data_IF_989893209968
#
_entry.id   IF_989893209968
#
_cell.length_a   1.000
_cell.length_b   1.000
_cell.length_c   1.000
_cell.angle_alpha   90.00
_cell.angle_beta   90.00
_cell.angle_gamma   90.00
#
_symmetry.space_group_name_H-M   'P 1'
#
loop_
_entity.id
_entity.type
_entity.pdbx_description
1 polymer ?
#
# COMPACT_ATOMS: atom_id res chain seq x y z
N UNK A 1 25.42 16.73 16.49
CA UNK A 1 23.85 18.26 16.45
C UNK A 1 22.28 17.63 16.82
N UNK A 2 22.26 17.24 17.87
CA UNK A 2 20.52 16.81 18.13
C UNK A 2 19.82 18.00 18.33
N UNK A 3 19.26 18.15 17.06
CA UNK A 3 18.17 19.17 16.83
C UNK A 3 16.60 19.08 17.15
N UNK A 4 15.97 18.87 18.74
CA UNK A 4 14.63 18.92 18.70
C UNK A 4 13.85 18.26 18.49
N UNK A 5 13.56 17.00 19.31
CA UNK A 5 12.44 16.23 19.28
C UNK A 5 11.14 17.71 20.07
N UNK A 6 11.62 18.33 19.87
CA UNK A 6 10.49 18.97 20.60
C UNK A 6 9.77 20.47 20.08
N UNK A 7 9.76 20.32 19.25
CA UNK A 7 9.01 21.47 18.40
C UNK A 7 7.25 21.02 18.37
N UNK A 8 6.25 22.02 18.57
CA UNK A 8 4.61 22.22 19.43
C UNK A 8 3.94 21.18 18.07
N UNK A 9 4.69 21.22 16.90
CA UNK A 9 4.08 20.44 15.41
C UNK A 9 3.66 19.10 15.93
N UNK A 10 4.93 18.75 16.17
CA UNK A 10 5.80 17.28 16.33
C UNK A 10 4.82 16.79 17.12
N UNK A 11 3.99 16.81 18.25
CA UNK A 11 3.51 16.30 19.13
C UNK A 11 1.95 16.42 18.49
N UNK A 12 1.38 17.46 18.27
CA UNK A 12 0.19 17.31 17.17
C UNK A 12 0.26 16.36 16.17
N UNK A 13 1.14 16.44 15.31
CA UNK A 13 1.10 14.97 14.32
C UNK A 13 1.07 13.65 14.70
N UNK A 14 1.67 13.13 16.03
CA UNK A 14 1.74 12.07 16.63
C UNK A 14 0.40 11.93 17.10
N UNK A 15 -0.57 12.56 18.04
CA UNK A 15 -1.55 12.79 18.27
C UNK A 15 -2.42 12.75 17.17
N UNK A 16 -2.81 13.54 16.43
CA UNK A 16 -3.39 12.80 15.12
C UNK A 16 -3.42 11.38 14.48
N UNK A 17 -1.88 10.84 14.36
CA UNK A 17 -1.62 9.57 13.85
C UNK A 17 -2.16 9.01 14.85
N UNK A 18 -2.19 8.38 16.13
CA UNK A 18 -2.73 7.94 17.50
C UNK A 18 -3.92 8.21 17.22
N UNK A 19 -4.91 8.97 17.15
CA UNK A 19 -6.52 9.10 16.95
C UNK A 19 -6.53 8.37 15.98
N UNK A 20 -6.07 8.41 14.34
CA UNK A 20 -6.57 7.73 13.21
C UNK A 20 -6.48 6.31 13.89
N UNK A 21 -5.29 6.06 14.41
CA UNK A 21 -5.60 4.48 14.65
C UNK A 21 -5.78 3.89 15.83
N UNK A 22 -6.26 4.62 16.63
CA UNK A 22 -7.63 4.49 17.43
C UNK A 22 -8.63 3.95 17.08
N UNK A 23 -9.20 5.27 16.21
CA UNK A 23 -10.28 4.78 15.67
C UNK A 23 -10.55 3.80 14.92
N UNK A 24 -9.51 3.34 14.01
CA UNK A 24 -9.15 2.07 12.92
C UNK A 24 -9.44 1.30 13.67
N UNK A 25 -8.35 1.07 15.40
CA UNK A 25 -8.97 0.07 16.12
C UNK A 25 -10.24 -0.22 16.91
N UNK A 26 -11.24 0.95 17.47
CA UNK A 26 -12.16 0.63 17.23
C UNK A 26 -13.54 0.32 16.27
N UNK A 27 -12.69 0.92 15.26
CA UNK A 27 -13.73 0.69 14.04
C UNK A 27 -13.42 -1.51 14.02
N UNK A 28 -12.27 -1.68 13.70
CA UNK A 28 -12.19 -2.89 13.42
C UNK A 28 -12.64 -3.64 14.60
N UNK A 29 -12.73 -3.26 15.87
CA UNK A 29 -13.21 -4.00 17.26
C UNK A 29 -14.74 -4.25 17.13
N UNK A 30 -15.35 -3.27 16.35
CA UNK A 30 -16.87 -3.35 16.16
C UNK A 30 -17.10 -4.34 15.17
N UNK A 31 -16.10 -4.37 13.88
CA UNK A 31 -16.77 -5.23 12.78
C UNK A 31 -16.82 -6.65 12.94
N UNK A 32 -18.03 -7.69 12.59
CA UNK A 32 -17.95 -8.82 12.81
C UNK A 32 -16.50 -9.52 11.60
N UNK A 33 -15.67 -10.18 12.20
CA UNK A 33 -15.22 -11.55 10.71
C UNK A 33 -15.65 -12.35 10.53
N UNK A 34 -15.12 -12.54 9.17
CA UNK A 34 -16.17 -13.26 8.49
C UNK A 34 -14.86 -14.07 7.61
N UNK A 35 -14.51 -15.48 7.91
CA UNK A 35 -13.45 -16.40 7.27
C UNK A 35 -13.81 -16.12 6.35
N UNK A 36 -12.94 -16.13 5.22
CA UNK A 36 -13.30 -16.62 3.63
C UNK A 36 -12.09 -17.30 2.90
N UNK A 37 -12.56 -18.70 1.77
CA UNK A 37 -11.54 -18.90 1.28
C UNK A 37 -10.32 -19.38 1.60
N UNK A 38 -9.23 -18.04 1.30
CA UNK A 38 -7.78 -18.15 0.91
C UNK A 38 -7.28 -18.46 2.77
N UNK A 39 -8.06 -17.74 3.57
CA UNK A 39 -8.04 -17.95 5.47
C UNK A 39 -8.06 -19.18 5.68
N UNK A 40 -8.67 -20.28 5.48
CA UNK A 40 -8.40 -21.43 5.62
C UNK A 40 -7.43 -22.51 5.10
N UNK A 41 -6.38 -21.91 3.94
CA UNK A 41 -5.00 -22.34 4.28
C UNK A 41 -4.32 -21.57 4.63
N UNK A 42 -4.97 -20.21 5.02
CA UNK A 42 -3.53 -19.65 6.06
C UNK A 42 -3.50 -20.42 7.35
N UNK A 43 -4.75 -20.46 8.02
CA UNK A 43 -5.07 -20.70 8.99
C UNK A 43 -4.16 -22.49 9.30
N UNK A 44 -4.27 -23.03 8.59
CA UNK A 44 -3.85 -24.40 8.76
C UNK A 44 -2.36 -24.27 8.74
N UNK A 45 -1.98 -23.36 7.62
CA UNK A 45 -0.41 -23.26 7.80
C UNK A 45 0.15 -22.81 9.03
N UNK A 46 -0.36 -21.79 9.57
CA UNK A 46 -0.02 -21.21 10.92
C UNK A 46 -0.13 -23.24 11.85
N UNK A 47 -1.05 -23.46 12.06
CA UNK A 47 -1.48 -24.50 13.00
C UNK A 47 -0.63 -25.19 12.75
N UNK A 48 -0.18 -25.96 11.58
CA UNK A 48 1.17 -27.42 11.21
C UNK A 48 2.68 -26.73 11.37
N UNK A 49 2.50 -25.21 11.22
CA UNK A 49 3.63 -24.50 11.76
C UNK A 49 4.05 -24.28 13.06
N UNK A 50 2.63 -24.31 13.79
CA UNK A 50 2.63 -23.73 15.11
C UNK A 50 2.91 -25.51 16.25
N UNK A 51 2.64 -26.41 14.90
CA UNK A 51 2.75 -27.71 15.47
C UNK A 51 4.07 -28.48 15.21
N UNK A 52 5.28 -27.71 14.57
CA UNK A 52 6.48 -28.03 14.99
C UNK A 52 6.74 -28.73 12.82
N UNK A 53 5.57 -28.50 12.05
CA UNK A 53 5.99 -28.84 10.92
C UNK A 53 6.06 -27.71 9.96
N UNK A 54 7.03 -27.31 8.72
CA UNK A 54 6.57 -26.45 7.86
C UNK A 54 6.20 -27.34 6.57
N UNK A 55 5.07 -27.06 6.45
CA UNK A 55 4.36 -27.72 5.42
C UNK A 55 3.57 -26.98 4.14
N UNK A 56 4.93 -26.63 3.06
CA UNK A 56 4.57 -25.74 2.17
C UNK A 56 3.59 -26.15 1.05
N UNK A 57 3.35 -27.68 0.81
CA UNK A 57 2.33 -27.88 -0.13
C UNK A 57 0.80 -27.91 0.29
N UNK A 58 0.43 -26.85 1.31
CA UNK A 58 -0.22 -26.09 1.51
C UNK A 58 -0.26 -24.73 0.47
N UNK A 59 -1.60 -24.67 -0.31
CA UNK A 59 -1.86 -23.69 -1.32
C UNK A 59 -1.73 -22.45 -0.50
N UNK A 60 -1.03 -21.34 -1.48
CA UNK A 60 -0.87 -20.39 -0.61
C UNK A 60 0.75 -19.54 -0.86
N UNK A 61 0.78 -18.39 -0.91
CA UNK A 61 1.75 -17.35 -0.36
C UNK A 61 2.01 -16.93 1.44
N UNK A 62 2.85 -18.04 2.04
CA UNK A 62 2.22 -17.74 3.35
C UNK A 62 3.59 -17.36 4.32
N UNK A 63 4.30 -16.27 3.25
CA UNK A 63 5.50 -15.39 3.88
C UNK A 63 5.13 -15.14 5.55
N UNK A 64 3.61 -14.04 5.45
CA UNK A 64 3.56 -13.78 6.42
C UNK A 64 2.82 -14.52 7.67
N UNK A 65 2.48 -15.63 7.50
CA UNK A 65 1.72 -16.82 8.03
C UNK A 65 2.71 -16.67 9.42
N UNK A 66 3.73 -16.57 9.23
CA UNK A 66 4.71 -17.26 9.72
C UNK A 66 4.96 -16.31 10.72
N UNK A 67 4.67 -15.06 10.51
CA UNK A 67 4.53 -14.04 12.16
C UNK A 67 3.44 -14.16 12.36
N UNK A 68 2.67 -14.82 12.24
CA UNK A 68 1.58 -15.18 12.92
C UNK A 68 1.60 -16.58 14.32
N UNK A 69 2.23 -17.49 13.76
CA UNK A 69 2.73 -18.60 15.08
C UNK A 69 2.85 -18.29 16.38
N UNK A 70 3.95 -17.20 16.37
CA UNK A 70 4.19 -16.55 18.00
C UNK A 70 2.62 -15.82 18.69
N UNK A 71 1.60 -15.40 17.79
CA UNK A 71 0.24 -15.36 18.63
C UNK A 71 -0.57 -16.26 18.53
N UNK A 72 -0.28 -17.55 17.22
CA UNK A 72 -1.12 -19.04 17.97
C UNK A 72 -0.37 -19.39 18.89
N UNK A 73 0.61 -19.48 19.17
CA UNK A 73 1.19 -20.16 20.73
C UNK A 73 0.87 -19.43 21.79
N UNK A 74 0.03 -18.49 21.65
CA UNK A 74 -0.55 -17.29 23.15
C UNK A 74 -1.62 -17.44 23.10
N UNK A 75 -2.46 -17.85 21.83
CA UNK A 75 -3.74 -17.50 21.87
C UNK A 75 -4.58 -18.92 21.75
N UNK A 76 -4.16 -19.96 20.95
CA UNK A 76 -4.48 -21.23 20.61
C UNK A 76 -5.54 -20.98 19.96
N UNK A 77 -5.87 -19.30 19.43
CA UNK A 77 -6.91 -19.02 18.39
C UNK A 77 -7.55 -19.46 16.59
N UNK A 78 -8.30 -20.11 16.43
CA UNK A 78 -8.84 -20.73 15.33
C UNK A 78 -8.97 -19.46 14.44
N UNK A 79 -8.72 -18.33 14.83
CA UNK A 79 -8.58 -17.38 14.22
C UNK A 79 -7.33 -16.23 13.83
N UNK A 80 -6.43 -17.13 14.43
CA UNK A 80 -5.22 -16.33 14.61
C UNK A 80 -4.77 -15.43 13.50
N UNK A 81 -4.89 -16.05 12.42
CA UNK A 81 -4.91 -15.58 10.78
C UNK A 81 -5.42 -13.93 11.02
N UNK A 82 -6.55 -13.87 10.96
CA UNK A 82 -7.56 -12.65 10.91
C UNK A 82 -7.21 -11.97 12.25
N UNK A 83 -6.72 -12.58 13.44
CA UNK A 83 -6.25 -11.59 14.48
C UNK A 83 -5.31 -10.59 14.11
N UNK A 84 -4.43 -11.37 13.57
CA UNK A 84 -2.83 -10.93 13.35
C UNK A 84 -3.11 -9.57 11.82
N UNK A 85 -4.12 -9.96 11.11
CA UNK A 85 -4.25 -9.01 9.95
C UNK A 85 -4.80 -7.68 10.58
N UNK A 86 -5.85 -8.05 11.24
CA UNK A 86 -6.59 -6.99 12.06
C UNK A 86 -5.04 -5.91 12.82
N UNK A 87 -4.80 -6.68 13.68
CA UNK A 87 -3.67 -6.10 14.23
C UNK A 87 -2.54 -4.42 13.57
N UNK A 88 -1.92 -5.76 12.27
CA UNK A 88 -2.03 -5.38 11.15
C UNK A 88 -2.46 -3.76 10.61
N UNK A 89 -3.62 -4.17 10.39
CA UNK A 89 -5.07 -3.15 9.73
C UNK A 89 -4.37 -2.07 10.31
N UNK A 90 -4.90 -2.36 11.47
CA UNK A 90 -5.01 -1.31 13.01
C UNK A 90 -3.92 -0.30 12.57
N UNK A 91 -2.65 -0.69 12.44
CA UNK A 91 -1.12 -0.07 12.81
C UNK A 91 -0.76 0.35 11.46
N UNK A 92 -1.83 0.18 10.18
CA UNK A 92 -1.26 0.49 8.73
C UNK A 92 -1.20 2.05 8.55
N UNK A 93 -1.54 3.02 9.15
CA UNK A 93 -1.75 3.97 9.14
C UNK A 93 -0.28 4.99 10.13
N UNK A 94 -0.21 3.88 11.47
CA UNK A 94 1.18 4.60 12.27
C UNK A 94 2.20 4.02 10.97
N UNK A 95 2.69 2.71 10.80
CA UNK A 95 3.98 2.47 9.83
C UNK A 95 3.61 3.52 7.97
N UNK A 96 2.63 3.83 8.01
CA UNK A 96 2.52 4.46 6.45
C UNK A 96 3.39 5.90 6.76
N UNK A 97 2.35 6.56 8.22
CA UNK A 97 3.28 7.94 8.49
C UNK A 97 4.78 7.52 8.73
N UNK A 98 4.88 6.60 9.67
CA UNK A 98 6.89 6.47 9.62
C UNK A 98 7.03 6.46 8.44
N UNK A 99 6.86 5.09 7.36
CA UNK A 99 7.51 5.23 6.14
C UNK A 99 7.46 6.21 5.20
N UNK A 100 6.89 6.74 4.69
CA UNK A 100 6.81 8.20 3.92
C UNK A 100 7.64 9.16 5.00
N UNK A 101 7.43 9.89 6.20
CA UNK A 101 8.11 10.77 6.70
C UNK A 101 9.61 10.37 6.98
N UNK A 102 10.20 9.23 7.07
CA UNK A 102 11.18 9.35 6.70
C UNK A 102 11.93 8.81 5.72
N UNK A 103 11.59 8.59 4.18
CA UNK A 103 11.71 8.59 3.43
C UNK A 103 11.86 10.00 2.77
N UNK A 104 10.33 11.03 2.91
CA UNK A 104 10.84 12.03 2.19
C UNK A 104 11.59 12.88 3.02
N UNK A 105 12.17 12.79 4.50
CA UNK A 105 12.96 13.45 5.37
C UNK A 105 14.38 12.92 4.62
N UNK A 106 14.78 11.77 4.54
CA UNK A 106 16.35 11.47 4.11
C UNK A 106 16.72 11.94 2.45
N UNK A 107 15.48 11.74 1.54
CA UNK A 107 15.22 12.00 0.51
C UNK A 107 15.67 13.31 -0.40
N UNK A 108 14.44 14.28 0.51
CA UNK A 108 14.54 15.94 0.46
C UNK A 108 15.08 17.04 1.61
N UNK A 109 15.16 16.84 2.58
CA UNK A 109 16.07 17.24 3.52
C UNK A 109 14.82 18.09 4.09
N UNK A 110 13.89 17.31 4.61
CA UNK A 110 12.66 18.62 5.14
C UNK A 110 12.72 17.71 6.30
N UNK A 111 11.40 17.99 7.06
CA UNK A 111 11.18 16.78 8.63
C UNK A 111 9.89 15.74 7.96
N UNK A 112 9.78 15.86 6.82
CA UNK A 112 9.11 14.52 6.10
C UNK A 112 7.56 14.44 7.08
N UNK A 113 7.14 15.07 7.79
CA UNK A 113 5.74 15.28 8.70
C UNK A 113 4.95 15.54 7.97
N UNK A 114 4.96 16.25 7.09
CA UNK A 114 3.28 16.91 5.93
C UNK A 114 3.36 15.60 4.89
N UNK A 115 4.18 15.06 4.43
CA UNK A 115 3.98 13.66 4.01
C UNK A 115 3.52 12.54 4.54
N UNK A 116 4.23 12.41 5.54
CA UNK A 116 4.08 11.15 6.62
C UNK A 116 2.51 11.84 6.84
N UNK A 117 1.53 12.50 6.95
CA UNK A 117 0.23 13.20 7.53
C UNK A 117 -0.36 12.66 6.68
N UNK A 118 0.00 13.25 5.22
CA UNK A 118 -0.73 12.64 4.16
C UNK A 118 -1.05 11.39 3.51
N UNK A 119 0.14 10.74 3.59
CA UNK A 119 0.35 9.37 3.27
C UNK A 119 -0.48 8.50 4.42
N UNK A 120 -0.14 8.31 5.47
CA UNK A 120 -1.13 7.88 6.53
C UNK A 120 -2.37 8.07 6.56
N UNK A 121 -3.04 9.40 6.19
CA UNK A 121 -4.20 9.76 5.13
C UNK A 121 -4.89 9.23 4.49
N UNK A 122 -4.15 9.08 3.37
CA UNK A 122 -4.28 8.32 2.62
C UNK A 122 -4.71 6.61 2.50
N UNK A 123 -3.84 5.83 3.49
CA UNK A 123 -4.22 4.84 3.50
C UNK A 123 -5.17 4.57 4.13
N UNK A 124 -5.06 5.36 5.30
CA UNK A 124 -6.80 5.39 6.56
C UNK A 124 -7.83 5.63 5.30
N UNK A 125 -7.84 6.04 4.23
CA UNK A 125 -9.05 6.31 3.69
C UNK A 125 -9.00 5.27 2.45
N UNK A 126 -8.30 4.03 2.52
CA UNK A 126 -7.83 3.00 1.73
C UNK A 126 -8.78 1.91 2.24
N UNK A 127 -10.38 1.69 2.55
CA UNK A 127 -10.29 0.77 3.45
C UNK A 127 -10.42 -0.85 3.02
N UNK A 128 -10.18 -1.22 1.91
CA UNK A 128 -9.39 -2.22 1.57
C UNK A 128 -7.92 -2.82 2.36
N UNK A 129 -7.47 -1.95 2.77
CA UNK A 129 -5.93 -2.64 2.94
C UNK A 129 -6.42 -2.80 4.65
N UNK A 130 -7.48 -2.49 5.07
CA UNK A 130 -7.66 -2.64 6.54
C UNK A 130 -8.54 -3.75 6.67
N UNK A 131 -9.72 -3.78 6.46
CA UNK A 131 -10.66 -4.30 6.61
C UNK A 131 -11.25 -5.62 5.59
N UNK A 132 -9.90 -5.92 4.57
CA UNK A 132 -9.96 -6.92 4.26
C UNK A 132 -9.52 -7.93 5.16
N UNK A 133 -8.48 -7.46 6.14
CA UNK A 133 -8.62 -8.12 7.26
C UNK A 133 -9.45 -9.12 7.77
N UNK A 134 -10.24 -9.00 8.27
CA UNK A 134 -11.73 -9.32 8.46
C UNK A 134 -12.00 -10.55 8.15
N UNK A 135 -11.80 -10.83 6.69
CA UNK A 135 -11.98 -11.95 5.91
C UNK A 135 -10.91 -13.04 5.86
N UNK A 136 -9.85 -12.51 6.50
CA UNK A 136 -8.42 -13.10 6.79
C UNK A 136 -7.70 -13.15 5.24
N UNK A 137 -8.23 -12.26 4.54
CA UNK A 137 -6.80 -11.77 3.49
C UNK A 137 -5.59 -10.88 3.95
N UNK A 138 -4.72 -11.34 3.02
CA UNK A 138 -3.14 -10.90 3.47
C UNK A 138 -2.73 -9.45 3.35
N UNK A 139 -3.79 -8.49 2.94
CA UNK A 139 -3.28 -7.42 2.63
C UNK A 139 -2.51 -6.44 3.46
N UNK A 140 -3.43 -6.43 4.67
CA UNK A 140 -3.20 -6.13 6.01
C UNK A 140 -0.97 -6.13 6.76
N UNK A 141 -0.94 -7.15 6.74
CA UNK A 141 0.32 -7.91 7.09
C UNK A 141 1.26 -7.62 5.55
N UNK A 142 0.84 -7.81 4.26
CA UNK A 142 2.16 -7.50 3.57
C UNK A 142 2.15 -6.24 3.47
N UNK A 143 1.12 -5.12 3.65
CA UNK A 143 1.16 -3.69 3.26
C UNK A 143 2.11 -3.29 4.46
N UNK A 144 1.94 -3.55 5.88
CA UNK A 144 3.02 -3.31 6.49
C UNK A 144 4.29 -3.68 6.71
N UNK A 145 4.33 -5.32 6.29
CA UNK A 145 6.13 -5.40 5.81
C UNK A 145 6.71 -4.50 5.02
N UNK A 146 5.72 -3.97 3.74
CA UNK A 146 6.43 -3.02 3.00
C UNK A 146 6.36 -1.58 3.50
N UNK A 147 5.67 -1.07 4.45
CA UNK A 147 6.15 0.15 4.94
C UNK A 147 7.57 -0.44 5.75
N UNK A 148 7.81 -1.38 6.90
CA UNK A 148 8.83 -1.80 7.60
C UNK A 148 9.95 -1.54 6.18
N UNK A 149 9.76 -2.08 5.26
CA UNK A 149 10.94 -2.68 4.65
C UNK A 149 11.44 -1.36 3.95
N UNK A 150 10.31 -0.04 3.53
CA UNK A 150 10.90 1.32 3.76
C UNK A 150 11.62 1.94 4.71
N UNK A 151 11.12 1.53 6.10
CA UNK A 151 11.87 2.35 7.35
C UNK A 151 13.46 1.77 7.36
N UNK A 152 12.85 0.27 7.04
CA UNK A 152 14.75 -0.21 7.17
C UNK A 152 15.47 -0.02 6.18
N UNK A 153 15.16 0.38 4.80
CA UNK A 153 16.44 0.83 4.00
C UNK A 153 16.92 2.16 4.29
N UNK A 154 16.04 3.14 4.65
CA UNK A 154 15.79 4.60 4.60
C UNK A 154 17.16 4.79 5.95
N UNK A 155 17.12 3.63 6.82
CA UNK A 155 17.91 3.77 7.93
C UNK A 155 18.54 2.77 7.76
N UNK A 156 19.10 2.08 6.66
CA UNK A 156 20.19 1.15 6.01
C UNK A 156 20.64 0.35 7.32
N UNK A 157 19.33 -0.50 7.48
CA UNK A 157 19.58 -1.66 8.67
C UNK A 157 19.47 -2.76 8.10
N UNK A 158 20.14 -3.68 8.46
CA UNK A 158 20.53 -5.02 8.18
C UNK A 158 18.71 -5.83 8.20
N UNK A 159 17.96 -5.42 8.82
CA UNK A 159 17.01 -6.34 9.44
C UNK A 159 16.17 -6.69 8.57
N UNK A 160 16.41 -4.98 7.36
CA UNK A 160 14.97 -4.76 6.23
C UNK A 160 15.08 -6.16 5.21
N UNK A 161 16.24 -6.87 5.28
CA UNK A 161 15.81 -8.42 4.74
C UNK A 161 14.75 -8.89 5.01
N UNK A 162 14.59 -8.88 6.41
CA UNK A 162 13.58 -10.45 6.79
C UNK A 162 11.88 -9.86 6.09
N UNK A 163 12.17 -8.66 6.50
CA UNK A 163 10.16 -7.69 6.34
C UNK A 163 10.24 -7.73 4.68
N UNK A 164 11.25 -7.43 4.13
CA UNK A 164 11.60 -7.63 2.78
C UNK A 164 11.07 -9.15 1.93
N UNK A 165 11.49 -10.19 2.99
CA UNK A 165 11.70 -11.58 2.19
C UNK A 165 10.35 -11.99 2.48
N UNK A 166 9.61 -11.56 4.02
CA UNK A 166 8.52 -12.06 4.43
C UNK A 166 7.50 -11.43 3.06
N UNK A 167 7.44 -10.13 2.65
CA UNK A 167 6.58 -9.33 1.89
C UNK A 167 6.96 -10.21 0.31
N UNK A 168 7.92 -10.51 0.04
CA UNK A 168 8.06 -11.14 -1.59
C UNK A 168 7.58 -12.69 -1.41
N UNK A 169 7.73 -13.36 -0.64
CA UNK A 169 7.04 -14.85 0.03
C UNK A 169 5.60 -14.64 0.49
N UNK A 170 4.74 -13.56 0.46
CA UNK A 170 4.07 -13.31 0.94
C UNK A 170 2.84 -13.13 -0.91
N UNK A 171 3.35 -11.88 -1.61
CA UNK A 171 3.31 -11.58 -2.61
C UNK A 171 4.77 -11.12 -3.29
N UNK A 172 5.02 -11.81 -4.62
CA UNK A 172 6.14 -11.51 -5.30
C UNK A 172 6.47 -10.02 -5.89
N UNK A 173 5.39 -9.19 -6.07
CA UNK A 173 4.86 -7.86 -6.53
C UNK A 173 6.19 -7.53 -5.39
N UNK A 174 6.26 -7.53 -4.44
CA UNK A 174 7.20 -6.96 -3.38
C UNK A 174 8.81 -6.78 -4.05
N UNK A 175 8.91 -7.42 -4.83
CA UNK A 175 10.64 -7.20 -5.54
C UNK A 175 10.41 -5.76 -5.89
N UNK A 176 9.31 -5.36 -6.45
CA UNK A 176 9.66 -4.15 -6.92
C UNK A 176 10.12 -2.89 -6.26
N UNK A 177 10.24 -3.10 -4.74
CA UNK A 177 10.59 -2.43 -3.63
C UNK A 177 12.63 -2.55 -4.25
N UNK A 178 12.98 -3.49 -4.57
CA UNK A 178 14.54 -3.52 -5.08
C UNK A 178 15.05 -2.17 -5.43
N UNK A 179 14.52 -1.97 -6.38
CA UNK A 179 15.20 -0.36 -7.07
C UNK A 179 15.08 0.86 -5.74
N UNK A 180 14.37 0.81 -4.84
CA UNK A 180 13.72 2.08 -3.93
C UNK A 180 14.93 1.61 -2.62
N UNK A 181 15.04 0.38 -2.23
CA UNK A 181 16.18 -0.18 -1.17
C UNK A 181 17.32 0.03 -1.89
N UNK A 182 17.98 0.48 -2.86
CA UNK A 182 19.03 0.58 -3.83
C UNK A 182 19.38 2.19 -3.84
N UNK A 183 18.47 3.21 -3.90
CA UNK A 183 17.99 4.42 -3.66
C UNK A 183 18.18 5.03 -2.96
N UNK A 184 17.86 4.73 -1.56
CA UNK A 184 17.22 5.26 -0.32
C UNK A 184 18.28 5.06 0.58
N UNK A 185 18.90 3.81 0.50
CA UNK A 185 19.87 3.11 1.45
C UNK A 185 21.17 4.34 1.69
N UNK A 186 21.47 4.68 3.11
CA UNK A 186 22.83 5.69 3.28
C UNK A 186 24.09 5.42 2.59
N UNK A 187 24.79 6.49 2.31
CA UNK A 187 25.70 6.41 1.15
C UNK A 187 27.32 5.93 2.10
N UNK A 188 27.07 6.07 3.52
CA UNK A 188 28.54 6.22 3.75
C UNK A 188 29.51 4.94 3.53
N UNK A 189 30.56 5.11 4.50
CA UNK A 189 32.21 4.38 4.61
C UNK A 189 31.01 2.59 4.42
N UNK A 190 31.00 1.66 3.61
CA UNK A 190 30.34 0.69 3.95
C UNK A 190 29.46 0.37 3.55
N UNK A 191 28.24 1.20 2.94
CA UNK A 191 27.14 0.97 3.05
C UNK A 191 26.59 0.87 1.74
N UNK A 192 27.27 0.92 0.81
CA UNK A 192 27.18 -0.13 -0.53
C UNK A 192 27.16 -1.00 0.16
N UNK A 193 28.17 -1.93 0.62
CA UNK A 193 28.28 -3.19 0.72
C UNK A 193 27.12 -3.50 1.77
N UNK A 194 26.90 -3.09 2.76
CA UNK A 194 25.82 -3.18 3.84
C UNK A 194 24.25 -3.70 2.84
N UNK A 195 24.10 -2.27 1.67
CA UNK A 195 23.03 -2.55 0.73
C UNK A 195 22.91 -3.61 -0.05
N UNK A 196 24.24 -3.92 -0.60
CA UNK A 196 24.14 -5.24 -1.43
C UNK A 196 23.85 -6.83 -1.44
N UNK A 197 24.69 -6.55 0.62
CA UNK A 197 24.32 -7.84 1.68
C UNK A 197 23.08 -7.96 2.25
N UNK A 198 22.36 -6.81 2.19
CA UNK A 198 20.76 -7.10 2.73
C UNK A 198 19.77 -6.87 1.42
N UNK A 199 20.17 -7.22 0.23
CA UNK A 199 19.46 -7.36 -1.20
C UNK A 199 19.24 -8.63 -1.55
N UNK A 200 20.53 -9.10 -1.46
CA UNK A 200 21.25 -10.63 -1.13
C UNK A 200 20.75 -11.30 -0.32
N UNK A 201 20.43 -11.45 1.05
CA UNK A 201 19.45 -11.88 2.41
C UNK A 201 18.39 -11.90 2.00
N UNK A 202 17.84 -10.81 1.63
CA UNK A 202 16.11 -10.85 1.49
C UNK A 202 15.78 -11.35 0.37
N UNK A 203 16.58 -11.49 -0.98
CA UNK A 203 16.51 -12.32 -2.19
C UNK A 203 16.57 -13.96 -1.90
N UNK A 204 17.88 -13.97 -0.81
CA UNK A 204 18.04 -15.48 -0.73
C UNK A 204 16.97 -16.02 0.41
N UNK A 205 16.40 -15.59 1.26
CA UNK A 205 15.39 -16.03 2.47
C UNK A 205 14.09 -15.99 1.56
N UNK A 206 13.78 -15.17 0.35
CA UNK A 206 12.73 -15.35 -0.50
C UNK A 206 13.10 -16.65 -1.40
N UNK A 207 14.14 -17.22 -2.12
CA UNK A 207 14.54 -18.15 -3.26
C UNK A 207 14.95 -19.79 -2.00
N UNK A 208 15.28 -19.23 -0.85
CA UNK A 208 14.88 -20.48 0.17
C UNK A 208 13.78 -20.87 0.78
N UNK A 209 12.70 -19.87 0.69
CA UNK A 209 11.41 -20.70 0.56
C UNK A 209 10.70 -21.52 -0.63
N UNK A 210 11.31 -20.76 -1.82
CA UNK A 210 10.53 -21.36 -2.83
C UNK A 210 11.08 -22.39 -3.55
N UNK A 211 12.75 -22.83 -3.20
CA UNK A 211 13.29 -24.28 -3.04
C UNK A 211 12.99 -25.39 -1.77
N UNK A 212 12.63 -24.98 -0.65
CA UNK A 212 11.37 -25.95 0.43
C UNK A 212 10.36 -26.16 -0.59
N UNK A 213 9.74 -25.47 -1.11
CA UNK A 213 8.30 -25.75 -1.84
C UNK A 213 8.66 -26.88 -2.59
N UNK A 214 9.39 -26.23 -3.62
CA UNK A 214 9.85 -27.24 -4.74
C UNK A 214 10.21 -28.66 -4.26
N UNK A 215 11.28 -28.77 -2.98
CA UNK A 215 11.68 -30.08 -2.67
C UNK A 215 10.10 -30.51 -1.85
N UNK A 216 9.45 -30.23 -1.18
CA UNK A 216 7.93 -30.41 -0.96
C UNK A 216 7.21 -31.03 -1.82
N UNK A 217 6.70 -30.67 -2.90
CA UNK A 217 6.03 -30.32 -3.68
C UNK A 217 6.23 -31.05 -4.91
N UNK A 218 7.23 -31.04 -5.52
CA UNK A 218 7.70 -31.04 -6.81
C UNK A 218 7.59 -29.58 -7.65
N UNK A 219 7.15 -29.07 -7.24
CA UNK A 219 6.74 -27.34 -8.20
C UNK A 219 6.56 -26.30 -7.04
N UNK A 220 6.14 -24.71 -7.77
CA UNK A 220 5.28 -23.97 -7.12
C UNK A 220 4.08 -23.73 -6.96
N UNK A 221 3.73 -23.28 -5.94
CA UNK A 221 2.30 -23.24 -5.72
C UNK A 221 1.84 -21.61 -6.62
N UNK A 222 0.78 -21.88 -6.72
CA UNK A 222 0.25 -20.46 -7.27
C UNK A 222 -0.81 -19.66 -6.29
N UNK A 223 -0.17 -19.14 -5.30
CA UNK A 223 -1.42 -18.63 -4.23
C UNK A 223 -2.04 -19.72 -3.98
N UNK A 224 -3.42 -19.75 -4.05
CA UNK A 224 -4.46 -20.40 -3.63
C UNK A 224 -4.97 -21.35 -4.42
N UNK A 225 -4.27 -21.01 -6.05
CA UNK A 225 -5.09 -21.36 -6.89
C UNK A 225 -4.14 -22.83 -7.43
N UNK A 226 -4.77 -24.19 -6.56
CA UNK A 226 -4.24 -25.70 -7.19
C UNK A 226 -3.94 -25.64 -8.19
N UNK A 227 -5.20 -25.23 -9.27
CA UNK A 227 -5.33 -25.14 -10.63
C UNK A 227 -4.35 -25.00 -11.84
N UNK A 228 -3.45 -24.00 -10.63
CA UNK A 228 -2.33 -22.99 -11.50
C UNK A 228 -1.18 -23.92 -11.17
N UNK A 229 0.06 -24.05 -12.24
CA UNK A 229 1.17 -24.22 -12.06
C UNK A 229 2.37 -22.97 -12.65
N UNK A 230 3.66 -22.71 -12.01
CA UNK A 230 4.33 -21.85 -13.20
C UNK A 230 4.49 -21.80 -14.37
N UNK A 231 4.39 -23.17 -15.13
CA UNK A 231 3.67 -23.06 -16.63
C UNK A 231 2.87 -22.90 -16.77
N UNK A 232 1.71 -22.38 -16.54
CA UNK A 232 0.38 -22.04 -17.06
C UNK A 232 0.06 -20.89 -16.37
N UNK A 233 0.63 -20.45 -15.51
CA UNK A 233 0.58 -18.82 -14.88
C UNK A 233 0.81 -17.73 -16.41
N UNK A 234 1.62 -18.09 -17.11
CA UNK A 234 2.20 -16.95 -17.63
C UNK A 234 1.48 -17.30 -19.37
N UNK A 235 1.12 -16.27 -19.73
CA UNK A 235 0.07 -16.23 -20.75
C UNK A 235 0.74 -15.51 -21.65
N UNK A 236 0.05 -15.76 -23.37
CA UNK A 236 0.63 -15.30 -24.34
C UNK A 236 0.01 -14.13 -24.44
N UNK A 237 0.63 -13.38 -25.95
CA UNK A 237 0.41 -12.43 -26.22
C UNK A 237 -1.00 -11.86 -26.28
N UNK A 238 -1.48 -12.34 -26.59
CA UNK A 238 -2.89 -11.45 -26.50
C UNK A 238 -3.49 -11.36 -25.27
N UNK A 239 -3.15 -12.15 -24.35
CA UNK A 239 -3.68 -11.98 -22.82
C UNK A 239 -2.80 -10.76 -22.00
N UNK A 240 -1.70 -11.42 -22.33
CA UNK A 240 -0.66 -10.16 -21.96
C UNK A 240 -1.30 -8.46 -22.26
N UNK A 241 -1.79 -8.82 -23.36
CA UNK A 241 -2.35 -7.37 -24.52
C UNK A 241 -3.69 -6.94 -23.18
N UNK A 242 -4.41 -7.57 -23.43
CA UNK A 242 -5.83 -7.80 -22.64
C UNK A 242 -5.37 -6.99 -20.82
N UNK A 243 -4.43 -7.92 -20.22
CA UNK A 243 -4.21 -7.61 -19.02
C UNK A 243 -3.55 -6.18 -18.80
N UNK A 244 -2.74 -5.56 -19.77
CA UNK A 244 -2.09 -4.79 -19.49
C UNK A 244 -3.45 -3.56 -20.02
N UNK A 245 -4.29 -3.46 -21.07
CA UNK A 245 -5.64 -2.65 -21.29
C UNK A 245 -6.65 -2.84 -20.17
N UNK A 246 -6.67 -3.41 -19.34
CA UNK A 246 -7.19 -4.02 -17.91
C UNK A 246 -6.63 -3.36 -16.64
N UNK A 247 -4.97 -3.30 -17.14
CA UNK A 247 -4.32 -2.41 -15.90
C UNK A 247 -4.51 -0.87 -15.92
N UNK A 248 -4.82 -0.92 -17.33
CA UNK A 248 -4.64 0.83 -17.27
C UNK A 248 -5.73 1.36 -16.81
N UNK A 249 -7.31 0.54 -17.37
CA UNK A 249 -8.53 0.71 -16.60
C UNK A 249 -8.61 0.58 -15.57
N UNK A 250 -8.06 0.06 -14.26
CA UNK A 250 -7.91 -0.13 -12.92
C UNK A 250 -7.12 0.74 -12.60
N UNK A 251 -6.31 1.66 -13.04
CA UNK A 251 -5.54 2.86 -13.14
C UNK A 251 -5.97 3.84 -12.75
N UNK A 252 -6.84 4.37 -13.80
CA UNK A 252 -7.59 5.46 -14.22
C UNK A 252 -8.97 5.47 -13.85
N UNK A 253 -9.70 4.31 -13.72
CA UNK A 253 -11.33 3.99 -13.40
C UNK A 253 -11.53 4.10 -12.18
N UNK A 254 -13.37 4.48 -11.90
CA UNK A 254 -13.83 4.44 -10.70
C UNK A 254 -14.39 2.77 -10.65
N UNK A 255 -14.71 2.18 -11.85
CA UNK A 255 -15.47 0.90 -11.97
C UNK A 255 -14.15 0.17 -13.00
N UNK A 256 -13.78 -0.69 -12.88
CA UNK A 256 -13.52 -1.56 -13.59
C UNK A 256 -14.04 -3.07 -13.92
N UNK A 257 -13.93 -3.40 -15.29
CA UNK A 257 -14.71 -4.21 -15.56
C UNK A 257 -13.34 -5.32 -16.40
N UNK A 258 -13.73 -6.41 -15.59
CA UNK A 258 -12.94 -7.52 -15.92
C UNK A 258 -12.92 -8.05 -17.47
N UNK A 259 -11.93 -7.42 -18.54
CA UNK A 259 -12.27 -7.38 -19.75
C UNK A 259 -12.03 -9.05 -20.30
N UNK A 260 -10.80 -9.41 -19.76
CA UNK A 260 -10.46 -11.01 -20.05
C UNK A 260 -11.80 -12.01 -19.69
N UNK A 261 -12.67 -11.28 -18.88
CA UNK A 261 -13.64 -12.25 -18.64
C UNK A 261 -14.68 -11.42 -17.98
N UNK A 262 -15.66 -11.11 -18.68
CA UNK A 262 -16.92 -10.09 -17.58
C UNK A 262 -17.57 -10.84 -16.72
N UNK A 263 -17.74 -11.90 -16.67
CA UNK A 263 -18.41 -12.81 -15.51
C UNK A 263 -17.77 -12.89 -14.03
N UNK A 264 -16.44 -12.77 -14.32
CA UNK A 264 -15.73 -12.61 -12.85
C UNK A 264 -15.83 -11.68 -12.75
N UNK A 265 -16.49 -10.61 -13.35
CA UNK A 265 -16.23 -8.81 -13.12
C UNK A 265 -17.22 -8.69 -11.40
N UNK A 266 -16.54 -9.41 -10.65
CA UNK A 266 -17.21 -8.97 -9.04
C UNK A 266 -16.57 -8.35 -8.47
N UNK A 267 -17.05 -8.23 -6.97
CA UNK A 267 -16.52 -6.89 -6.14
C UNK A 267 -15.32 -6.70 -5.85
N UNK A 268 -14.37 -7.55 -6.31
CA UNK A 268 -13.24 -7.48 -5.47
C UNK A 268 -12.51 -6.70 -6.94
N UNK A 269 -13.16 -6.31 -7.88
CA UNK A 269 -12.66 -5.33 -9.10
C UNK A 269 -13.32 -3.55 -8.74
N UNK A 270 -13.87 -3.70 -7.69
CA UNK A 270 -14.23 -1.83 -6.96
C UNK A 270 -12.41 -1.38 -6.83
N UNK A 271 -13.07 0.22 -6.65
CA UNK A 271 -12.38 1.14 -6.72
C UNK A 271 -11.44 0.93 -5.36
N UNK A 272 -9.72 0.36 -5.39
CA UNK A 272 -9.01 -0.10 -4.51
C UNK A 272 -7.87 1.17 -4.55
N UNK A 273 -7.96 2.29 -5.62
CA UNK A 273 -7.11 2.92 -5.47
C UNK A 273 -7.80 4.33 -6.60
N UNK A 274 -7.51 5.83 -6.25
CA UNK A 274 -8.32 6.63 -6.78
C UNK A 274 -7.02 7.36 -7.89
N UNK A 275 -8.06 7.07 -9.34
CA UNK A 275 -7.04 7.91 -10.41
C UNK A 275 -6.49 9.04 -10.36
N UNK A 276 -7.25 9.79 -9.46
CA UNK A 276 -6.68 11.16 -9.11
C UNK A 276 -4.89 10.91 -8.74
N UNK A 277 -4.63 10.02 -8.04
CA UNK A 277 -3.38 9.88 -7.14
C UNK A 277 -2.35 9.30 -8.02
N UNK A 278 -3.12 8.69 -8.84
CA UNK A 278 -2.07 7.52 -10.25
C UNK A 278 -2.15 8.74 -11.31
N UNK A 279 -2.76 9.20 -11.33
CA UNK A 279 -2.58 10.66 -12.49
C UNK A 279 -1.63 11.70 -11.83
N UNK A 280 -1.50 12.38 -10.36
CA UNK A 280 -0.85 13.25 -9.81
C UNK A 280 0.67 12.62 -9.87
N UNK A 281 0.76 11.35 -9.28
CA UNK A 281 1.90 10.62 -9.51
C UNK A 281 2.64 10.52 -10.69
N UNK A 282 1.97 10.12 -11.72
CA UNK A 282 2.75 10.08 -12.79
C UNK A 282 3.13 11.21 -13.23
N UNK A 283 2.31 12.45 -13.34
CA UNK A 283 2.69 14.05 -13.55
C UNK A 283 3.89 14.05 -12.51
N UNK A 284 3.93 14.10 -11.66
CA UNK A 284 4.99 14.32 -10.70
C UNK A 284 6.30 13.16 -11.12
N UNK A 285 6.40 11.98 -11.51
CA UNK A 285 6.78 11.35 -12.08
C UNK A 285 7.88 12.05 -13.87
N UNK A 286 6.85 12.33 -14.28
CA UNK A 286 7.32 12.96 -16.21
C UNK A 286 8.05 14.59 -15.32
N UNK A 287 7.96 15.18 -14.36
CA UNK A 287 8.34 16.46 -14.05
C UNK A 287 9.06 16.46 -12.96
N UNK A 288 10.41 15.52 -12.91
CA UNK A 288 10.57 15.12 -11.87
C UNK A 288 11.22 16.39 -10.60
N UNK A 289 12.34 17.43 -11.84
CA UNK A 289 13.09 18.60 -10.92
C UNK A 289 12.04 19.53 -10.84
N UNK A 290 10.62 19.56 -11.21
CA UNK A 290 9.85 20.46 -10.22
C UNK A 290 9.43 19.86 -8.77
N UNK A 291 9.68 18.92 -8.80
CA UNK A 291 8.64 18.37 -7.25
C UNK A 291 10.45 17.46 -6.45
N UNK A 292 11.40 17.07 -6.88
CA UNK A 292 11.83 16.01 -6.29
C UNK A 292 13.31 16.80 -6.59
N UNK A 293 14.66 17.26 -4.88
CA UNK A 293 15.42 17.04 -5.15
C UNK A 293 16.87 15.93 -5.88
N UNK A 294 16.81 15.06 -5.37
CA UNK A 294 17.40 14.07 -5.62
C UNK A 294 16.90 13.65 -6.71
N UNK A 295 17.52 13.13 -8.01
CA UNK A 295 17.37 12.56 -9.02
C UNK A 295 16.86 11.25 -8.94
N UNK A 296 17.92 10.49 -8.28
CA UNK A 296 17.57 8.81 -8.09
C UNK A 296 16.43 8.32 -7.71
N UNK A 297 15.64 9.02 -6.78
CA UNK A 297 14.68 8.80 -5.59
C UNK A 297 13.14 9.02 -7.08
N UNK A 298 12.74 10.00 -8.05
CA UNK A 298 11.90 9.42 -9.11
C UNK A 298 12.43 8.14 -9.71
N UNK A 299 13.30 8.00 -10.19
CA UNK A 299 13.52 7.07 -11.07
C UNK A 299 13.14 5.93 -9.79
N UNK A 300 13.31 5.26 -8.99
CA UNK A 300 13.23 4.05 -8.20
C UNK A 300 11.77 4.15 -7.89
N UNK A 301 11.22 5.22 -7.54
CA UNK A 301 9.57 5.32 -7.79
C UNK A 301 9.06 4.61 -8.83
N UNK A 302 9.51 5.05 -9.73
CA UNK A 302 8.93 4.98 -11.59
C UNK A 302 9.42 3.61 -11.61
N UNK A 303 10.59 3.60 -11.40
CA UNK A 303 11.03 1.83 -12.28
C UNK A 303 10.06 1.08 -10.75
N UNK A 304 9.66 1.56 -9.71
CA UNK A 304 9.03 0.06 -8.46
C UNK A 304 7.39 0.49 -9.39
N UNK A 305 7.38 1.30 -9.57
CA UNK A 305 5.63 1.45 -10.64
C UNK A 305 5.54 0.29 -11.38
N UNK A 306 6.59 0.69 -12.53
CA UNK A 306 6.92 -0.16 -13.53
C UNK A 306 6.85 -1.98 -13.38
N UNK A 307 7.79 -1.95 -12.48
CA UNK A 307 7.84 -3.33 -12.19
C UNK A 307 6.40 -4.29 -11.16
N UNK A 308 6.22 -3.22 -10.39
CA UNK A 308 4.88 -3.77 -9.71
C UNK A 308 3.62 -4.03 -10.42
N UNK A 309 3.50 -3.04 -11.49
CA UNK A 309 2.63 -3.04 -12.21
C UNK A 309 2.76 -4.08 -13.45
N UNK A 310 3.64 -4.05 -14.15
CA UNK A 310 4.38 -5.10 -15.16
C UNK A 310 4.43 -6.33 -15.39
N UNK A 311 4.68 -7.00 -14.15
CA UNK A 311 5.05 -8.53 -13.45
C UNK A 311 3.33 -8.69 -13.81
N UNK A 312 2.33 -8.13 -13.44
CA UNK A 312 0.90 -8.35 -13.29
C UNK A 312 0.64 -8.53 -14.90
N UNK A 313 1.12 -7.69 -15.64
CA UNK A 313 0.56 -7.70 -16.87
C UNK A 313 0.63 -9.76 -17.62
N UNK A 314 1.72 -10.12 -17.10
CA UNK A 314 2.15 -11.56 -17.52
C UNK A 314 1.53 -12.87 -17.08
N UNK A 315 0.49 -12.71 -16.13
CA UNK A 315 0.12 -13.63 -15.07
C UNK A 315 -1.12 -13.70 -16.37
N UNK A 316 -2.37 -14.94 -15.66
CA UNK A 316 -3.35 -15.26 -15.99
C UNK A 316 -4.54 -14.73 -15.60
N UNK A 317 -4.40 -14.31 -14.22
CA UNK A 317 -5.54 -13.24 -13.14
C UNK A 317 -4.50 -12.24 -12.85
N UNK A 318 -5.72 -11.16 -13.31
CA UNK A 318 -4.84 -9.56 -12.75
C UNK A 318 -6.12 -9.52 -11.97
N UNK A 319 -5.67 -8.77 -10.84
CA UNK A 319 -6.80 -7.84 -9.68
C UNK A 319 -5.80 -6.36 -9.44
N UNK A 320 -6.27 -5.40 -9.13
CA UNK A 320 -5.73 -4.49 -8.35
C UNK A 320 -5.12 -4.77 -7.16
N UNK A 321 -5.47 -5.81 -5.95
CA UNK A 321 -4.66 -6.50 -5.11
C UNK A 321 -3.20 -7.02 -5.23
N UNK A 322 -2.68 -7.36 -6.84
CA UNK A 322 -1.52 -7.66 -6.80
C UNK A 322 -0.52 -6.22 -7.31
N UNK A 323 -1.32 -5.49 -8.42
CA UNK A 323 -0.98 -4.14 -8.81
C UNK A 323 -0.24 -3.41 -7.38
N UNK A 324 -1.43 -3.75 -6.25
CA UNK A 324 -0.70 -2.60 -5.14
C UNK A 324 0.10 -1.86 -5.07
N UNK A 325 1.57 -2.99 -4.94
CA UNK A 325 2.86 -2.36 -5.07
C UNK A 325 3.45 -1.17 -5.79
N UNK A 326 3.16 -1.09 -6.90
CA UNK A 326 2.95 -1.03 -8.30
C UNK A 326 2.49 1.34 -7.66
N UNK A 327 1.18 0.83 -7.20
CA UNK A 327 0.06 1.98 -6.84
C UNK A 327 1.11 2.79 -6.25
N UNK A 328 1.29 2.09 -4.69
CA UNK A 328 2.05 2.42 -3.49
C UNK A 328 2.90 3.21 -3.81
N UNK A 329 4.43 3.31 -5.16
CA UNK A 329 5.14 3.98 -5.78
C UNK A 329 4.36 5.05 -6.36
N UNK A 330 3.38 5.19 -6.83
CA UNK A 330 2.59 6.59 -7.18
C UNK A 330 2.01 7.33 -6.31
N UNK A 331 1.47 6.63 -5.52
CA UNK A 331 0.89 7.66 -4.47
C UNK A 331 1.69 8.50 -3.83
N UNK A 332 3.35 7.42 -3.74
CA UNK A 332 4.40 8.06 -2.79
C UNK A 332 4.70 9.18 -3.71
N UNK A 333 4.92 9.31 -5.13
CA UNK A 333 5.24 10.23 -6.16
C UNK A 333 4.06 11.08 -5.99
N UNK A 334 2.96 10.95 -5.76
CA UNK A 334 2.39 12.53 -5.99
C UNK A 334 2.06 13.29 -4.42
N UNK A 335 2.86 12.78 -3.39
CA UNK A 335 2.87 13.44 -2.16
C UNK A 335 3.33 14.89 -2.61
N UNK A 336 4.56 14.71 -3.17
CA UNK A 336 5.10 16.12 -3.33
C UNK A 336 4.19 17.57 -4.01
N UNK A 337 3.59 16.68 -5.41
CA UNK A 337 2.84 17.45 -5.79
C UNK A 337 1.92 18.30 -5.08
N UNK A 338 0.99 16.76 -4.52
CA UNK A 338 -0.03 17.58 -3.44
C UNK A 338 0.44 18.49 -1.92
N UNK A 339 1.63 17.96 -1.40
CA UNK A 339 2.16 19.59 -0.80
C UNK A 339 2.59 21.08 -1.45
N UNK A 340 2.74 20.99 -3.01
CA UNK A 340 3.08 21.94 -3.06
C UNK A 340 1.66 22.51 -4.17
N UNK A 341 0.53 21.76 -3.81
CA UNK A 341 -0.60 21.99 -4.14
C UNK A 341 -1.78 21.56 -3.43
N UNK A 342 -2.13 22.27 -2.67
CA UNK A 342 -2.85 21.43 -1.69
C UNK A 342 -4.72 21.65 -1.71
N UNK A 343 -5.17 22.45 -2.87
CA UNK A 343 -6.29 22.54 -3.28
C UNK A 343 -6.50 21.28 -3.87
N UNK A 344 -5.71 20.52 -4.44
CA UNK A 344 -5.92 18.84 -4.97
C UNK A 344 -6.18 17.99 -3.79
N UNK A 345 -5.86 18.18 -2.97
CA UNK A 345 -6.67 17.68 -1.30
C UNK A 345 -7.79 17.19 -1.50
N UNK A 346 -9.40 18.25 -1.44
CA UNK A 346 -10.63 18.22 -1.75
C UNK A 346 -10.77 16.93 -3.09
N UNK A 347 -10.23 17.05 -4.03
CA UNK A 347 -10.16 16.16 -4.99
C UNK A 347 -10.17 15.16 -5.16
N UNK A 348 -9.18 14.49 -3.84
CA UNK A 348 -8.31 13.24 -3.72
C UNK A 348 -9.27 12.63 -2.69
N UNK A 349 -9.20 13.27 -1.49
CA UNK A 349 -10.47 12.77 -0.54
C UNK A 349 -11.94 12.38 -1.43
N UNK A 350 -12.46 13.40 -1.90
CA UNK A 350 -13.54 12.68 -2.45
C UNK A 350 -13.77 11.48 -3.26
N UNK A 351 -12.64 11.12 -4.05
CA UNK A 351 -12.64 10.09 -4.16
C UNK A 351 -12.17 8.33 -3.61
N UNK A 352 -11.59 8.85 -2.40
CA UNK A 352 -11.34 7.98 -1.52
C UNK A 352 -12.73 8.05 -0.34
N UNK A 353 -13.89 8.96 -0.48
CA UNK A 353 -14.60 8.79 0.35
C UNK A 353 -15.62 7.73 -0.62
N UNK A 354 -15.53 7.78 -2.35
CA UNK A 354 -16.47 6.87 -2.73
C UNK A 354 -16.12 6.04 -2.84
N UNK A 355 -14.66 5.37 -2.42
CA UNK A 355 -14.40 3.86 -1.72
C UNK A 355 -14.90 3.29 -0.33
N UNK A 356 -14.67 4.44 0.30
CA UNK A 356 -15.73 3.93 1.41
C UNK A 356 -16.88 3.79 1.50
N UNK A 357 -17.79 4.11 0.55
CA UNK A 357 -18.53 4.06 0.62
C UNK A 357 -19.21 2.89 -0.10
N UNK A 358 -18.58 2.71 -1.10
CA UNK A 358 -18.30 1.75 -1.83
C UNK A 358 -18.27 0.32 -1.34
N UNK A 359 -17.61 0.27 -0.62
CA UNK A 359 -16.64 -0.63 0.62
C UNK A 359 -18.28 -1.02 1.97
N UNK A 360 -18.68 -0.06 2.32
CA UNK A 360 -19.66 -0.22 2.89
C UNK A 360 -20.87 -0.94 2.16
N UNK A 361 -21.38 -0.85 1.10
CA UNK A 361 -22.43 -1.08 0.40
C UNK A 361 -22.53 -2.60 -0.03
N UNK A 362 -20.54 -3.06 -0.80
CA UNK A 362 -20.85 -4.48 -0.60
C UNK A 362 -20.01 -5.03 0.41
N UNK A 363 -19.54 -4.78 1.50
CA UNK A 363 -19.34 -5.50 2.72
C UNK A 363 -20.04 -4.99 4.02
N UNK A 364 -20.56 -3.74 4.04
CA UNK A 364 -21.63 -3.74 5.30
C UNK A 364 -22.33 -4.37 5.82
N UNK A 365 -23.09 -5.46 5.62
CA UNK A 365 -24.24 -6.67 5.90
C UNK A 365 -22.83 -7.55 6.35
N UNK A 366 -21.85 -8.00 5.76
CA UNK A 366 -21.03 -9.03 5.62
C UNK A 366 -20.23 -8.65 6.86
N UNK A 367 -19.85 -7.61 7.30
CA UNK A 367 -19.06 -7.81 8.54
C UNK A 367 -19.97 -6.37 9.68
N UNK A 368 -21.33 -6.22 9.36
CA UNK A 368 -22.47 -5.79 10.17
C UNK A 368 -21.85 -4.77 10.33
N UNK A 369 -20.97 -4.10 9.45
CA UNK A 369 -20.68 -2.22 9.63
C UNK A 369 -21.82 -1.13 9.82
N UNK A 370 -21.39 -0.53 10.38
CA UNK A 370 -22.84 0.50 10.75
C UNK A 370 -22.01 1.73 10.46
N UNK A 371 -23.41 2.89 11.14
CA UNK A 371 -22.26 4.57 10.67
C UNK A 371 -21.50 4.72 11.39
N UNK A 372 -20.97 3.68 12.30
CA UNK A 372 -19.13 4.05 13.13
C UNK A 372 -18.14 3.41 11.85
N UNK A 373 -18.80 2.97 11.42
CA UNK A 373 -17.27 2.31 10.00
C UNK A 373 -17.46 3.92 9.43
N UNK A 374 -17.97 4.73 9.23
CA UNK A 374 -17.56 6.15 8.42
C UNK A 374 -16.74 7.29 9.91
N UNK A 375 -16.44 6.91 10.97
CA UNK A 375 -15.45 7.60 12.20
C UNK A 375 -14.06 7.46 11.49
N UNK A 376 -13.60 6.80 10.84
CA UNK A 376 -11.77 6.94 10.30
C UNK A 376 -12.29 8.17 8.94
N UNK A 377 -13.06 8.23 8.06
CA UNK A 377 -13.48 8.88 7.14
C UNK A 377 -13.51 10.46 8.05
N UNK A 378 -14.33 10.69 8.83
CA UNK A 378 -15.17 11.42 9.51
C UNK A 378 -13.38 12.12 10.49
N UNK A 379 -13.13 11.52 11.19
CA UNK A 379 -11.67 12.12 11.73
C UNK A 379 -10.51 12.43 10.74
N UNK A 380 -10.21 11.98 9.86
CA UNK A 380 -9.35 12.61 8.93
C UNK A 380 -9.90 13.86 8.09
N UNK A 381 -11.39 14.09 7.78
CA UNK A 381 -11.73 15.01 7.53
C UNK A 381 -11.99 16.15 8.69
N UNK A 382 -12.54 15.80 9.78
CA UNK A 382 -11.93 17.02 10.78
C UNK A 382 -10.67 17.59 10.75
N UNK A 383 -9.68 16.84 10.63
CA UNK A 383 -8.25 17.12 10.67
C UNK A 383 -7.96 18.12 9.23
N UNK A 384 -8.75 17.21 8.08
CA UNK A 384 -8.66 18.33 7.09
C UNK A 384 -9.22 19.61 7.65
N UNK A 385 -10.44 19.58 8.02
CA UNK A 385 -10.78 21.28 8.02
C UNK A 385 -10.10 21.83 9.22
N UNK A 386 -9.96 21.51 9.97
CA UNK A 386 -9.01 22.18 11.17
C UNK A 386 -7.56 22.88 10.59
N UNK A 387 -7.08 22.04 9.32
CA UNK A 387 -6.28 22.30 8.58
C UNK A 387 -6.37 23.68 7.73
N UNK A 388 -7.55 23.32 6.80
CA UNK A 388 -7.89 24.48 6.03
C UNK A 388 -8.15 26.13 6.70
N UNK A 389 -8.79 25.77 7.89
CA UNK A 389 -8.86 26.95 9.25
C UNK A 389 -7.74 27.68 9.04
N UNK A 390 -7.12 27.14 9.95
CA UNK A 390 -5.70 27.68 10.51
C UNK A 390 -4.75 28.45 8.96
N UNK A 391 -4.78 27.55 7.64
CA UNK A 391 -4.38 28.29 6.46
C UNK A 391 -5.31 28.55 5.48
N UNK A 392 -6.50 29.37 6.34
CA UNK A 392 -7.86 29.93 5.48
C UNK A 392 -7.30 31.15 4.44
N UNK A 393 -6.31 31.99 4.69
CA UNK A 393 -5.42 32.66 3.92
C UNK A 393 -4.94 32.76 2.66
N UNK A 394 -4.20 31.05 3.26
CA UNK A 394 -3.03 31.24 1.85
C UNK A 394 -4.29 30.17 0.80
N UNK A 395 -4.99 29.49 1.48
CA UNK A 395 -6.36 28.90 0.25
C UNK A 395 -6.53 29.47 -0.41
N UNK A 396 -7.40 30.73 0.22
CA UNK A 396 -8.50 31.64 -0.08
C UNK A 396 -7.52 32.47 -1.34
N UNK A 397 -6.14 32.86 -0.96
CA UNK A 397 -5.21 33.58 -2.43
C UNK A 397 -5.37 32.51 -3.30
N UNK A 398 -4.80 31.23 -3.02
CA UNK A 398 -4.69 30.21 -4.01
C UNK A 398 -6.12 30.36 -5.63
N UNK A 399 -7.25 29.87 -4.15
CA UNK A 399 -8.85 29.88 -5.00
C UNK A 399 -8.77 31.03 -5.99
N UNK A 400 -8.61 32.02 -5.48
CA UNK A 400 -8.66 33.74 -6.22
C UNK A 400 -8.03 33.81 -7.40
N UNK A 401 -6.58 32.91 -7.33
CA UNK A 401 -5.37 33.41 -8.08
C UNK A 401 -6.00 32.17 -9.47
N UNK A 402 -6.69 31.11 -8.91
CA UNK A 402 -7.03 29.91 -10.14
C UNK A 402 -8.64 30.54 -10.82
N UNK A 403 -9.55 31.07 -9.86
CA UNK A 403 -10.42 31.85 -10.49
C UNK A 403 -10.25 33.01 -11.84
N UNK A 404 -8.95 33.99 -11.26
CA UNK A 404 -8.63 35.03 -11.93
C UNK A 404 -8.02 33.99 -13.20
N UNK A 405 -7.23 33.26 -13.47
CA UNK A 405 -6.55 32.74 -14.41
C UNK A 405 -7.46 32.31 -15.68
N UNK A 406 -8.84 31.43 -14.72
CA UNK A 406 -9.70 30.55 -15.61
C UNK A 406 -10.32 31.54 -16.46
N UNK A 407 -10.96 32.68 -15.74
CA UNK A 407 -11.34 34.12 -16.26
C UNK A 407 -10.55 34.34 -17.30
N UNK A 408 -9.23 34.91 -17.57
CA UNK A 408 -8.62 35.19 -18.47
C UNK A 408 -8.82 34.28 -19.55
N UNK A 409 -8.82 33.06 -19.14
CA UNK A 409 -8.67 31.78 -20.43
C UNK A 409 -10.10 31.69 -20.96
N UNK A 410 -11.15 31.50 -20.70
CA UNK A 410 -12.39 32.16 -20.95
C UNK A 410 -12.74 33.48 -21.85
N UNK A 411 -11.92 34.41 -20.72
CA UNK A 411 -11.94 35.52 -21.68
C UNK A 411 -10.87 35.87 -23.44
N UNK A 412 -9.50 35.06 -23.23
CA UNK A 412 -9.05 34.42 -24.14
C UNK A 412 -9.74 33.72 -25.50
N UNK A 413 -10.38 33.03 -24.77
CA UNK A 413 -11.40 31.96 -25.68
C UNK A 413 -12.50 33.05 -26.60
N UNK A 414 -13.20 34.25 -26.16
CA UNK A 414 -14.11 35.20 -26.82
C UNK A 414 -13.42 36.13 -27.66
N UNK A 415 -12.35 36.08 -28.30
CA UNK A 415 -11.72 37.18 -29.16
C UNK A 415 -10.90 36.50 -30.21
N UNK A 416 -11.46 35.08 -30.49
CA UNK A 416 -11.28 34.61 -31.70
C UNK A 416 -12.56 34.03 -32.75
#
# INVERSE_FOLDING_TARGET
MKKGLFQPHYWLSWGYILLVVAVTGLVMLLAAPMPNDDYFYYQKFIEMLAGGTLDLSIPGFHGMNILSVPWYWLTESPMTQIHMQMAAGILLPLFAFVAARELFRSQEGGDGVWEGILFASIIALMPFLSFSALRGWMVAIYNLLFFLTIIGAVRGRWWTCVPWAFAITSLPFAVALGPLILAVWPKGKGGRFSCYTTIALGLGLSALYVIIQLFQTGGINVGVHQEQTVLSIWQGPKRMFLNFMHGVQILFSIHNYYFVEPARTGHGNMLQTTPILTMLGLFTLFSPRAHFRNRLFPLALGLGAIIGIGLNVMLDHMDHFYMETGVFFLILAALPLLKKHPLWLPVVLLTLHFQWFYFHLNHGEVFQLGWWFFLIPAAVDIAFLLYCIANYKKIWSGIRSITLLSWRLILCKNVH
#
